data_IF_249303434283
#
_entry.id   IF_249303434283
#
_cell.length_a   1.000
_cell.length_b   1.000
_cell.length_c   1.000
_cell.angle_alpha   90.00
_cell.angle_beta   90.00
_cell.angle_gamma   90.00
#
_symmetry.space_group_name_H-M   'P 1'
#
loop_
_entity.id
_entity.type
_entity.pdbx_description
1 polymer ?
#
# COMPACT_ATOMS: atom_id res chain seq x y z
N UNK A 1 -20.38 31.19 -14.03
CA UNK A 1 -18.47 31.51 -13.78
C UNK A 1 -18.72 30.70 -12.45
N UNK A 2 -17.39 30.10 -12.45
CA UNK A 2 -16.83 29.34 -11.52
C UNK A 2 -16.13 30.61 -10.78
N UNK A 3 -16.34 30.66 -9.85
CA UNK A 3 -15.44 31.86 -8.78
C UNK A 3 -14.18 30.84 -8.79
N UNK A 4 -13.14 30.77 -8.90
CA UNK A 4 -12.24 30.55 -8.45
C UNK A 4 -11.80 30.93 -7.44
N UNK A 5 -11.84 30.82 -6.09
CA UNK A 5 -11.70 31.30 -4.75
C UNK A 5 -10.76 31.27 -5.10
N UNK A 6 -9.46 31.95 -4.77
CA UNK A 6 -8.01 31.95 -4.58
C UNK A 6 -7.88 32.07 -3.17
N UNK A 7 -7.81 30.84 -3.08
CA UNK A 7 -6.98 30.16 -1.61
C UNK A 7 -5.56 30.90 -1.57
N UNK A 8 -5.40 31.31 -0.41
CA UNK A 8 -4.19 32.53 0.02
C UNK A 8 -2.88 31.12 -0.97
N UNK A 9 -1.99 31.81 -1.17
CA UNK A 9 -0.49 31.24 -1.57
C UNK A 9 -0.35 30.12 -0.67
N UNK A 10 -0.02 30.27 0.56
CA UNK A 10 0.25 29.81 1.92
C UNK A 10 -0.78 28.58 1.58
N UNK A 11 -1.89 28.49 1.58
CA UNK A 11 -3.22 27.07 1.87
C UNK A 11 -2.38 26.74 0.53
N UNK A 12 -2.33 27.01 -0.74
CA UNK A 12 -2.11 25.85 -1.68
C UNK A 12 -0.62 25.71 -1.92
N UNK A 13 0.22 26.03 -1.04
CA UNK A 13 1.52 25.20 -0.60
C UNK A 13 1.46 24.38 0.10
N UNK A 14 0.74 24.46 1.36
CA UNK A 14 0.84 23.38 2.33
C UNK A 14 -0.04 22.19 1.55
N UNK A 15 -1.41 22.59 1.00
CA UNK A 15 -1.83 21.81 0.22
C UNK A 15 -1.23 20.76 -1.05
N UNK A 16 -0.18 21.13 -1.48
CA UNK A 16 0.68 20.82 -2.13
C UNK A 16 1.73 20.14 -1.47
N UNK A 17 2.09 19.82 -0.54
CA UNK A 17 2.51 19.14 -0.25
C UNK A 17 2.18 18.30 0.82
N UNK A 18 1.29 18.49 1.88
CA UNK A 18 0.44 17.32 1.52
C UNK A 18 -0.06 16.04 0.69
N UNK A 19 -0.61 16.45 -0.30
CA UNK A 19 -0.88 15.84 -1.34
C UNK A 19 0.48 15.35 -1.89
N UNK A 20 1.59 15.69 -2.15
CA UNK A 20 2.85 15.15 -2.13
C UNK A 20 3.44 14.08 -0.85
N UNK A 21 3.13 14.10 -0.12
CA UNK A 21 3.21 13.58 0.92
C UNK A 21 2.33 12.41 1.95
N UNK A 22 1.92 12.77 2.23
CA UNK A 22 0.37 12.37 3.47
C UNK A 22 -0.47 11.92 2.78
N UNK A 23 -0.89 12.00 2.02
CA UNK A 23 -2.31 12.01 0.92
C UNK A 23 -1.71 10.65 -0.36
N UNK A 24 -0.24 10.46 -0.15
CA UNK A 24 0.18 8.93 -0.83
C UNK A 24 0.92 8.26 -0.27
N UNK A 25 1.06 8.28 1.13
CA UNK A 25 1.91 8.18 2.34
C UNK A 25 1.73 6.21 2.21
N UNK A 26 0.52 5.62 2.09
CA UNK A 26 0.45 4.38 1.62
C UNK A 26 1.42 3.87 0.54
N UNK A 27 1.11 4.44 -0.22
CA UNK A 27 1.85 4.54 -1.93
C UNK A 27 2.85 3.86 -1.72
N UNK A 28 3.93 4.78 -1.53
CA UNK A 28 5.46 5.22 -0.94
C UNK A 28 5.95 3.89 -0.10
N UNK A 29 5.06 3.97 0.65
CA UNK A 29 5.09 2.52 1.71
C UNK A 29 5.57 1.12 0.86
N UNK A 30 4.22 1.09 -0.01
CA UNK A 30 3.84 -0.13 -0.63
C UNK A 30 5.33 0.23 -1.44
N UNK A 31 5.83 0.91 -1.94
CA UNK A 31 6.89 0.60 -2.79
C UNK A 31 8.43 0.43 -2.27
N UNK A 32 8.66 1.15 -1.32
CA UNK A 32 9.88 1.57 -0.60
C UNK A 32 10.03 0.19 0.12
N UNK A 33 9.30 -0.61 0.85
CA UNK A 33 9.15 -2.21 1.48
C UNK A 33 9.54 -3.13 0.82
N UNK A 34 8.60 -3.25 -0.25
CA UNK A 34 9.10 -4.39 -1.28
C UNK A 34 9.86 -4.13 -1.91
N UNK A 35 10.71 -2.86 -2.65
CA UNK A 35 11.89 -2.93 -3.24
C UNK A 35 12.91 -3.51 -2.15
N UNK A 36 12.85 -2.65 -1.33
CA UNK A 36 14.13 -2.97 0.12
C UNK A 36 14.08 -4.53 0.32
N UNK A 37 13.01 -5.00 0.41
CA UNK A 37 12.95 -6.89 0.70
C UNK A 37 13.67 -7.51 -0.09
N UNK A 38 13.09 -6.97 -1.18
CA UNK A 38 13.21 -7.66 -3.03
C UNK A 38 14.79 -7.73 -2.94
N UNK A 39 15.17 -6.38 -2.91
CA UNK A 39 16.73 -5.96 -2.97
C UNK A 39 17.73 -6.71 -1.97
N UNK A 40 17.44 -6.56 -0.80
CA UNK A 40 17.91 -7.91 -0.20
C UNK A 40 18.53 -9.13 -0.25
N UNK A 41 17.81 -9.94 -1.02
CA UNK A 41 17.65 -11.48 -1.78
C UNK A 41 18.48 -11.08 -3.04
N UNK A 42 19.40 -9.83 -3.32
CA UNK A 42 20.04 -9.62 -4.25
C UNK A 42 19.09 -9.63 -5.84
N UNK A 43 18.20 -9.50 -6.00
CA UNK A 43 17.08 -9.27 -7.08
C UNK A 43 16.25 -7.85 -7.21
N UNK A 44 15.60 -7.68 -8.04
CA UNK A 44 15.49 -6.41 -9.22
C UNK A 44 14.27 -5.91 -7.83
N UNK A 45 14.52 -4.97 -7.07
CA UNK A 45 13.89 -4.20 -6.17
C UNK A 45 12.73 -3.55 -6.96
N UNK A 46 13.26 -2.50 -7.99
CA UNK A 46 12.20 -1.28 -8.34
C UNK A 46 11.41 -1.96 -9.16
N UNK A 47 11.34 -3.36 -10.02
CA UNK A 47 10.41 -4.12 -10.09
C UNK A 47 9.25 -4.76 -8.93
N UNK A 48 9.69 -5.06 -8.03
CA UNK A 48 9.12 -5.50 -6.89
C UNK A 48 8.15 -4.41 -6.37
N UNK A 49 8.77 -3.20 -6.44
CA UNK A 49 8.38 -2.26 -5.74
C UNK A 49 6.78 -1.63 -6.38
N UNK A 50 7.28 -1.55 -7.72
CA UNK A 50 6.39 -0.74 -9.04
C UNK A 50 5.28 -2.21 -8.55
N UNK A 51 5.49 -3.60 -8.65
CA UNK A 51 4.37 -4.91 -8.47
C UNK A 51 3.64 -4.58 -7.32
N UNK A 52 4.30 -3.93 -6.35
CA UNK A 52 3.76 -3.98 -5.13
C UNK A 52 2.40 -3.12 -4.66
N UNK A 53 3.10 -1.85 -5.73
CA UNK A 53 2.03 -1.12 -6.07
C UNK A 53 0.88 -1.41 -6.94
N UNK A 54 1.49 -1.85 -7.44
CA UNK A 54 -0.34 -2.50 -8.45
C UNK A 54 -1.07 -3.55 -7.76
N UNK A 55 -0.71 -4.39 -6.81
CA UNK A 55 -1.16 -5.29 -6.16
C UNK A 55 -1.98 -4.28 -5.26
N UNK A 56 -1.17 -3.27 -4.60
CA UNK A 56 -2.28 -2.58 -3.66
C UNK A 56 -3.47 -1.82 -4.19
N UNK A 57 -3.12 -1.23 -5.31
CA UNK A 57 -4.28 -0.78 -6.30
C UNK A 57 -5.36 -1.93 -6.63
N UNK A 58 -5.04 -2.77 -6.95
CA UNK A 58 -6.06 -3.77 -6.98
C UNK A 58 -6.45 -4.54 -5.70
N UNK A 59 -6.40 -4.69 -4.60
CA UNK A 59 -7.17 -4.44 -3.33
C UNK A 59 -8.01 -3.45 -2.99
N UNK A 60 -8.41 -2.10 -3.79
CA UNK A 60 -8.66 -1.28 -3.43
C UNK A 60 -8.01 0.06 -2.52
N UNK A 61 -6.93 0.01 -2.91
CA UNK A 61 -5.76 1.13 -2.57
C UNK A 61 -6.42 2.47 -2.68
N UNK A 62 -6.76 2.86 -3.92
CA UNK A 62 -7.40 4.18 -4.31
C UNK A 62 -8.07 4.73 -3.44
N UNK A 63 -8.69 4.20 -2.33
CA UNK A 63 -9.38 4.83 -1.33
C UNK A 63 -9.04 5.10 -0.14
N UNK A 64 -7.52 4.51 -0.03
CA UNK A 64 -6.66 4.46 1.05
C UNK A 64 -5.20 4.71 0.81
N UNK A 65 -4.82 5.44 -0.25
CA UNK A 65 -3.61 6.06 -0.72
C UNK A 65 -2.46 6.45 0.64
N UNK A 66 -3.48 7.58 1.68
CA UNK A 66 -2.64 7.76 2.99
C UNK A 66 -2.63 6.76 3.50
N UNK A 67 -2.38 7.37 4.76
CA UNK A 67 -2.41 7.05 5.89
C UNK A 67 -3.56 5.35 6.56
N UNK A 68 -4.84 5.93 6.13
CA UNK A 68 -5.86 4.86 6.11
C UNK A 68 -5.40 3.38 5.67
N UNK A 69 -4.24 3.15 4.67
CA UNK A 69 -3.82 2.37 3.99
C UNK A 69 -2.67 1.66 4.54
N UNK A 70 -2.07 2.75 4.84
CA UNK A 70 -0.65 2.22 5.61
C UNK A 70 -0.83 0.66 6.14
N UNK A 71 -1.28 0.16 6.65
CA UNK A 71 -1.32 -0.86 7.16
C UNK A 71 -1.34 -1.98 6.28
N UNK A 72 -2.35 -2.11 5.51
CA UNK A 72 -2.52 -3.01 4.35
C UNK A 72 -1.36 -2.82 3.45
N UNK A 73 -1.30 -1.49 3.13
CA UNK A 73 0.16 -1.15 1.94
C UNK A 73 1.55 -2.23 2.55
N UNK A 74 1.63 -2.11 3.69
CA UNK A 74 2.51 -2.80 4.40
C UNK A 74 2.67 -4.22 4.36
N UNK A 75 1.72 -5.17 4.55
CA UNK A 75 1.68 -6.25 4.51
C UNK A 75 0.99 -6.79 3.08
N UNK A 76 0.74 -5.76 1.88
CA UNK A 76 0.84 -6.63 0.64
C UNK A 76 2.07 -5.91 -0.24
N UNK A 77 3.14 -5.29 0.44
CA UNK A 77 4.22 -5.10 -0.02
C UNK A 77 5.38 -6.62 0.73
N UNK A 78 5.28 -6.40 1.64
CA UNK A 78 5.80 -8.26 2.02
C UNK A 78 5.53 -9.32 1.74
N UNK A 79 4.20 -9.33 1.20
CA UNK A 79 3.26 -10.45 0.55
C UNK A 79 3.92 -10.55 -0.91
N UNK A 80 3.44 -9.28 -1.61
CA UNK A 80 3.94 -9.08 -3.21
C UNK A 80 5.30 -9.40 -3.35
N UNK A 81 5.68 -8.73 -2.43
CA UNK A 81 7.93 -8.93 -2.38
C UNK A 81 7.99 -10.41 -2.73
N UNK A 82 7.71 -10.99 -1.60
CA UNK A 82 7.92 -12.10 -1.36
C UNK A 82 7.42 -13.43 -2.69
N UNK A 83 6.20 -12.97 -3.02
CA UNK A 83 5.53 -13.74 -4.35
C UNK A 83 6.38 -13.27 -5.38
N UNK A 84 6.76 -12.22 -5.79
CA UNK A 84 7.40 -11.71 -6.96
C UNK A 84 8.90 -12.14 -7.19
N UNK A 85 9.26 -12.37 -6.37
CA UNK A 85 10.70 -12.38 -5.91
C UNK A 85 10.97 -14.08 -6.48
N UNK A 86 9.87 -15.36 -5.68
CA UNK A 86 9.72 -16.11 -5.64
C UNK A 86 9.46 -16.86 -7.41
N UNK A 87 8.71 -15.90 -8.06
CA UNK A 87 8.53 -16.20 -9.35
C UNK A 87 9.34 -15.72 -10.28
N UNK A 88 9.86 -14.62 -10.03
CA UNK A 88 10.97 -14.34 -10.39
C UNK A 88 12.25 -14.77 -10.71
N UNK A 89 12.49 -15.94 -9.76
CA UNK A 89 13.33 -17.27 -9.65
C UNK A 89 13.42 -18.22 -10.28
N UNK A 90 11.62 -18.43 -11.21
CA UNK A 90 11.81 -19.75 -11.57
C UNK A 90 11.81 -19.14 -13.50
N UNK A 91 13.12 -20.25 -13.92
CA UNK A 91 13.07 -20.46 -15.25
C UNK A 91 12.08 -20.35 -16.31
N UNK A 92 11.04 -20.73 -16.09
CA UNK A 92 9.33 -21.34 -16.69
C UNK A 92 8.69 -19.98 -17.08
N UNK A 93 9.23 -18.53 -16.14
CA UNK A 93 8.41 -17.80 -16.16
C UNK A 93 9.41 -16.40 -16.61
N UNK A 94 10.18 -16.32 -16.82
CA UNK A 94 11.13 -15.48 -17.07
C UNK A 94 11.55 -15.35 -18.73
N UNK A 95 10.72 -14.43 -19.36
CA UNK A 95 10.88 -14.28 -20.85
C UNK A 95 12.12 -13.93 -21.49
N UNK A 96 13.09 -15.01 -22.11
CA UNK A 96 14.16 -14.76 -22.35
C UNK A 96 14.21 -14.21 -23.75
N UNK A 97 15.47 -12.90 -23.95
CA UNK A 97 15.15 -12.12 -25.22
C UNK A 97 16.63 -12.58 -26.00
N UNK A 98 16.58 -12.67 -26.99
CA UNK A 98 17.41 -12.79 -28.37
C UNK A 98 18.95 -11.92 -27.66
N UNK A 99 20.16 -12.58 -28.36
CA UNK A 99 21.09 -12.31 -27.90
C UNK A 99 21.27 -9.97 -28.41
N UNK A 100 21.46 -9.32 -28.06
CA UNK A 100 21.60 -8.14 -28.84
C UNK A 100 21.07 -6.94 -27.97
N UNK A 101 19.77 -7.57 -27.17
CA UNK A 101 18.70 -7.08 -26.66
C UNK A 101 19.49 -6.14 -25.33
N UNK A 102 19.18 -4.97 -24.90
CA UNK A 102 19.90 -3.62 -24.01
C UNK A 102 19.66 -4.31 -22.93
N UNK A 103 20.56 -4.90 -21.40
CA UNK A 103 20.61 -5.69 -20.55
C UNK A 103 18.85 -4.62 -19.86
N UNK A 104 18.23 -3.51 -20.35
CA UNK A 104 17.62 -3.10 -18.98
C UNK A 104 16.12 -3.53 -19.46
N UNK A 105 16.40 -3.39 -21.07
CA UNK A 105 15.06 -4.03 -21.50
C UNK A 105 14.69 -5.29 -21.14
N UNK A 106 15.90 -6.60 -21.54
CA UNK A 106 15.71 -7.95 -21.17
C UNK A 106 15.29 -8.18 -19.75
N UNK A 107 15.48 -7.18 -18.50
CA UNK A 107 15.11 -7.28 -17.44
C UNK A 107 13.90 -6.81 -17.19
N UNK A 108 13.19 -6.12 -17.95
CA UNK A 108 11.67 -5.85 -17.80
C UNK A 108 10.97 -6.86 -18.41
N UNK A 109 11.07 -7.58 -19.51
CA UNK A 109 10.28 -9.03 -19.92
C UNK A 109 10.60 -9.52 -19.29
N UNK A 110 11.82 -10.25 -18.65
CA UNK A 110 11.71 -11.10 -17.67
C UNK A 110 10.73 -11.01 -16.46
N UNK A 111 10.85 -9.16 -16.33
CA UNK A 111 9.85 -9.39 -15.14
C UNK A 111 8.42 -9.71 -14.98
N UNK A 112 8.04 -9.72 -16.29
CA UNK A 112 6.63 -9.35 -17.16
C UNK A 112 5.62 -10.59 -16.29
N UNK A 113 6.11 -11.54 -16.88
CA UNK A 113 5.20 -12.89 -16.31
C UNK A 113 5.29 -12.70 -14.95
N UNK A 114 6.17 -12.64 -13.59
CA UNK A 114 6.36 -12.57 -12.76
C UNK A 114 5.17 -11.73 -12.23
N UNK A 115 5.19 -10.12 -12.71
CA UNK A 115 4.51 -9.39 -12.35
C UNK A 115 2.93 -9.79 -12.79
N UNK A 116 2.40 -9.93 -13.57
CA UNK A 116 1.09 -10.07 -14.01
C UNK A 116 0.77 -11.63 -13.20
N UNK A 117 1.32 -12.47 -12.42
CA UNK A 117 0.76 -13.41 -12.15
C UNK A 117 0.55 -12.81 -10.39
N UNK A 118 1.68 -12.14 -9.83
CA UNK A 118 1.63 -11.49 -8.28
C UNK A 118 0.59 -10.64 -8.61
N UNK A 119 -0.10 -10.03 -9.23
CA UNK A 119 -1.07 -8.56 -9.62
C UNK A 119 -2.06 -9.61 -9.47
N UNK A 120 -2.60 -10.75 -10.74
CA UNK A 120 -3.41 -11.79 -10.93
C UNK A 120 -3.98 -11.90 -9.36
N UNK A 121 -3.12 -12.75 -8.55
CA UNK A 121 -3.36 -13.29 -7.42
C UNK A 121 -3.87 -12.24 -6.11
N UNK A 122 -3.51 -11.23 -6.09
CA UNK A 122 -4.05 -9.88 -5.56
C UNK A 122 -5.31 -9.56 -6.16
N UNK A 123 -5.85 -9.55 -7.21
CA UNK A 123 -7.08 -9.27 -7.90
C UNK A 123 -7.86 -10.31 -7.72
N UNK A 124 -7.45 -11.62 -8.00
CA UNK A 124 -8.65 -12.91 -7.80
C UNK A 124 -8.60 -13.10 -6.63
N UNK A 125 -8.23 -12.41 -5.22
CA UNK A 125 -7.70 -12.61 -3.80
C UNK A 125 -9.21 -11.65 -3.58
N UNK A 126 -9.15 -10.06 -3.94
CA UNK A 126 -9.96 -9.43 -4.05
C UNK A 126 -11.94 -9.42 -4.46
N UNK A 127 -11.36 -10.19 -6.06
CA UNK A 127 -12.59 -10.64 -6.50
C UNK A 127 -13.47 -11.66 -5.44
N UNK A 128 -13.06 -12.64 -4.79
CA UNK A 128 -13.53 -13.38 -4.43
C UNK A 128 -14.03 -12.92 -2.71
N UNK A 129 -13.00 -11.97 -2.18
CA UNK A 129 -14.03 -11.09 -1.01
C UNK A 129 -14.84 -10.02 -1.91
N UNK A 130 -14.79 -9.61 -2.58
CA UNK A 130 -15.92 -8.68 -2.91
C UNK A 130 -17.42 -9.88 -3.13
N UNK A 131 -17.10 -11.04 -4.12
CA UNK A 131 -18.16 -11.92 -3.86
C UNK A 131 -18.70 -12.59 -2.64
N UNK A 132 -17.97 -12.03 -1.38
CA UNK A 132 -18.27 -12.59 0.05
C UNK A 132 -18.87 -11.32 0.62
N UNK A 133 -19.19 -9.71 0.01
CA UNK A 133 -19.96 -8.77 0.69
C UNK A 133 -18.91 -7.93 1.12
N UNK A 134 -17.03 -7.81 0.65
CA UNK A 134 -16.85 -6.97 0.99
C UNK A 134 -16.21 -6.07 -0.32
N UNK A 135 -17.20 -4.80 0.25
CA UNK A 135 -16.65 -3.89 -0.79
C UNK A 135 -15.48 -3.02 -1.56
N UNK A 136 -14.70 -3.14 0.09
CA UNK A 136 -13.24 -2.47 -0.20
C UNK A 136 -12.31 -3.04 1.44
N UNK A 137 -11.22 -4.08 1.12
CA UNK A 137 -10.49 -4.41 1.62
C UNK A 137 -9.91 -3.17 2.85
N UNK A 138 -9.21 -2.23 2.32
CA UNK A 138 -8.42 -1.39 3.13
C UNK A 138 -9.65 -0.27 3.97
N UNK A 139 -10.74 -0.18 3.20
CA UNK A 139 -11.66 0.50 4.41
C UNK A 139 -12.10 -0.78 5.33
N UNK A 140 -12.47 -1.55 4.87
CA UNK A 140 -12.88 -2.92 5.45
C UNK A 140 -12.34 -2.88 6.91
N UNK A 141 -11.39 -2.74 6.38
CA UNK A 141 -9.68 -3.24 7.64
C UNK A 141 -9.79 -2.40 8.57
N UNK A 142 -9.70 -1.08 7.82
CA UNK A 142 -9.53 0.00 8.61
C UNK A 142 -10.58 0.21 9.77
N UNK A 143 -11.97 0.06 9.46
CA UNK A 143 -13.04 0.17 10.07
C UNK A 143 -13.45 -1.27 11.32
N UNK A 144 -12.65 -2.34 10.64
CA UNK A 144 -12.51 -3.43 11.68
C UNK A 144 -11.58 -3.15 13.37
N UNK A 145 -10.69 -2.45 12.96
CA UNK A 145 -9.75 -1.91 13.68
C UNK A 145 -10.13 -0.48 14.96
N UNK A 146 -10.78 0.27 13.87
CA UNK A 146 -11.23 1.25 14.20
C UNK A 146 -12.44 1.44 15.00
N UNK A 147 -13.45 0.40 15.06
CA UNK A 147 -14.27 0.60 15.69
C UNK A 147 -14.65 -0.10 17.13
N UNK A 148 -14.19 -1.30 17.22
CA UNK A 148 -13.69 -1.13 18.94
C UNK A 148 -13.09 0.01 19.59
N UNK A 149 -12.25 0.88 18.90
CA UNK A 149 -11.62 2.08 20.08
C UNK A 149 -12.12 2.91 19.89
N UNK A 150 -13.46 3.59 18.95
CA UNK A 150 -14.01 4.64 18.73
C UNK A 150 -15.14 4.22 19.97
N UNK A 151 -15.79 3.13 20.53
CA UNK A 151 -16.38 2.49 21.59
C UNK A 151 -16.02 3.02 23.08
N UNK A 152 -14.97 3.23 22.92
CA UNK A 152 -13.73 3.29 24.30
C UNK A 152 -13.93 4.72 24.51
N UNK A 153 -14.15 5.87 23.64
CA UNK A 153 -14.16 7.91 23.75
C UNK A 153 -14.75 8.21 24.92
N UNK A 154 -16.16 7.60 25.60
CA UNK A 154 -16.47 8.02 26.34
C UNK A 154 -15.89 8.32 27.97
N UNK A 155 -15.39 7.53 28.81
CA UNK A 155 -14.72 7.83 29.66
C UNK A 155 -13.31 8.14 30.15
N UNK A 156 -13.11 8.54 31.29
CA UNK A 156 -11.67 9.33 31.70
C UNK A 156 -10.95 8.08 31.61
N UNK A 157 -11.04 6.89 31.68
CA UNK A 157 -9.99 5.72 31.83
C UNK A 157 -9.94 5.25 30.55
N UNK A 158 -11.04 5.52 30.08
CA UNK A 158 -10.72 5.40 28.31
C UNK A 158 -10.15 6.40 27.66
N UNK A 159 -9.63 7.33 27.99
CA UNK A 159 -8.92 8.13 27.32
C UNK A 159 -8.07 8.28 27.79
N UNK A 160 -7.28 7.73 29.15
CA UNK A 160 -6.17 7.51 29.12
C UNK A 160 -5.66 6.04 28.63
N UNK A 161 -6.49 5.08 28.42
CA UNK A 161 -5.93 3.89 27.72
C UNK A 161 -6.36 4.43 26.14
N UNK A 162 -6.86 5.29 25.65
CA UNK A 162 -6.54 5.64 23.74
C UNK A 162 -5.10 6.28 24.02
N UNK A 163 -4.88 7.25 25.14
CA UNK A 163 -3.21 8.02 24.84
C UNK A 163 -2.47 7.03 25.10
N UNK A 164 -2.17 6.19 25.73
CA UNK A 164 -1.75 5.13 25.42
C UNK A 164 -1.39 4.14 24.26
N UNK A 165 -2.75 3.84 23.90
CA UNK A 165 -2.67 2.70 22.34
C UNK A 165 -2.50 3.66 21.25
N UNK A 166 -2.31 4.87 21.27
CA UNK A 166 -2.26 5.37 20.33
C UNK A 166 -1.25 5.74 19.27
N UNK A 167 0.61 5.57 20.41
CA UNK A 167 1.53 5.79 20.19
C UNK A 167 2.04 4.17 19.83
N UNK A 168 0.86 3.08 20.76
CA UNK A 168 1.79 1.88 20.65
C UNK A 168 0.99 1.18 19.20
N UNK A 169 -0.26 1.97 18.50
CA UNK A 169 -0.45 1.85 16.96
C UNK A 169 0.21 2.29 15.86
N UNK A 170 1.37 3.41 16.73
CA UNK A 170 2.70 3.10 15.90
C UNK A 170 3.27 2.80 15.68
N UNK A 171 3.86 2.07 16.42
CA UNK A 171 4.44 0.85 16.78
C UNK A 171 4.56 0.03 15.93
N UNK A 172 3.51 -0.43 15.26
CA UNK A 172 2.72 -1.26 14.42
C UNK A 172 2.63 -0.90 12.83
N UNK A 173 2.97 0.50 12.69
CA UNK A 173 2.54 1.01 11.43
C UNK A 173 1.10 1.18 11.29
N UNK A 174 0.60 1.31 12.05
CA UNK A 174 -1.12 1.79 12.14
C UNK A 174 -1.05 3.17 12.69
N UNK A 175 -1.62 4.42 11.68
CA UNK A 175 -1.78 5.35 12.01
C UNK A 175 -2.58 5.76 13.69
N UNK A 176 -2.21 5.80 14.59
CA UNK A 176 -2.99 5.94 15.78
C UNK A 176 -4.38 6.66 16.15
N UNK A 177 -3.55 7.96 15.78
CA UNK A 177 -4.20 8.83 15.70
C UNK A 177 -5.81 8.77 14.58
N UNK A 178 -5.52 8.55 13.54
CA UNK A 178 -7.03 8.39 12.60
C UNK A 178 -7.72 6.64 13.13
N UNK A 179 -7.16 6.38 14.08
CA UNK A 179 -7.91 4.75 14.49
C UNK A 179 -8.51 5.42 15.78
N UNK A 180 -8.53 6.24 16.60
CA UNK A 180 -9.15 6.50 17.63
C UNK A 180 -9.93 7.79 17.41
N UNK A 181 -9.85 8.87 16.64
CA UNK A 181 -10.16 10.25 16.50
C UNK A 181 -11.97 9.83 15.50
N UNK A 182 -12.66 10.34 16.80
CA UNK A 182 -14.56 10.14 16.27
C UNK A 182 -14.50 10.62 15.01
#
# INVERSE_FOLDING_TARGET
>A
PMMYNKAPIWKSFGGNIWNGTFAIFAILVAFLVAHNLVKSYGKDGIAAGTVSVASFFAVGGLQGMGATGLFIALLIAIISGELFQRLSGNPKLVIKMPDGVPPAVAKSFAALLPAMITVGVFSLFTSILFALGVDNIVLSFYKAVQEPFMGLANSYPSALLLAFITPFLWFFGLHGANMVDP
#
